data_IF_688420421464
#
_entry.id   IF_688420421464
#
_cell.length_a   1.000
_cell.length_b   1.000
_cell.length_c   1.000
_cell.angle_alpha   90.00
_cell.angle_beta   90.00
_cell.angle_gamma   90.00
#
_symmetry.space_group_name_H-M   'P 1'
#
loop_
_entity.id
_entity.type
_entity.pdbx_description
1 polymer ?
#
# COMPACT_ATOMS: atom_id res chain seq x y z
N UNK A 1 -16.71 10.50 -17.87
CA UNK A 1 -17.42 9.18 -17.41
C UNK A 1 -16.60 7.87 -17.73
N UNK A 2 -16.00 7.48 -17.29
CA UNK A 2 -15.82 5.90 -17.35
C UNK A 2 -16.38 4.91 -16.01
N UNK A 3 -16.91 4.16 -16.75
CA UNK A 3 -18.29 3.18 -16.59
C UNK A 3 -17.12 2.29 -15.00
N UNK A 4 -17.28 2.68 -13.64
CA UNK A 4 -17.00 2.23 -12.13
C UNK A 4 -17.44 0.70 -12.62
N UNK A 5 -17.17 -0.63 -13.20
CA UNK A 5 -17.56 -1.89 -12.89
C UNK A 5 -17.46 -2.21 -12.12
N UNK A 6 -18.16 -2.04 -11.44
CA UNK A 6 -18.79 -2.68 -9.63
C UNK A 6 -18.65 -4.25 -10.27
N UNK A 7 -17.15 -4.92 -9.81
CA UNK A 7 -17.27 -6.15 -10.05
C UNK A 7 -18.10 -6.61 -8.15
N UNK A 8 -18.37 -8.01 -8.54
CA UNK A 8 -19.44 -8.62 -7.50
C UNK A 8 -18.29 -8.70 -6.16
N UNK A 9 -18.60 -8.15 -5.15
CA UNK A 9 -17.92 -7.80 -3.73
C UNK A 9 -17.95 -9.46 -3.11
N UNK A 10 -16.93 -10.09 -4.13
CA UNK A 10 -16.35 -11.65 -3.17
C UNK A 10 -15.85 -11.16 -2.11
N UNK A 11 -16.70 -11.53 -0.85
CA UNK A 11 -15.91 -11.47 0.56
C UNK A 11 -14.89 -12.11 0.54
N UNK A 12 -13.53 -11.12 0.73
CA UNK A 12 -12.30 -11.55 0.37
C UNK A 12 -11.51 -10.93 1.89
N UNK A 13 -11.10 -11.82 2.45
CA UNK A 13 -10.14 -10.83 3.55
C UNK A 13 -9.07 -9.71 3.30
N UNK A 14 -9.53 -8.95 4.17
CA UNK A 14 -9.19 -7.49 4.43
C UNK A 14 -7.34 -7.50 4.67
N UNK A 15 -7.28 -9.22 5.21
CA UNK A 15 -6.17 -9.60 5.50
C UNK A 15 -4.81 -10.32 4.81
N UNK A 16 -6.10 -10.81 3.12
CA UNK A 16 -5.37 -11.66 2.44
C UNK A 16 -4.63 -10.36 1.41
N UNK A 17 -3.71 -10.58 0.50
CA UNK A 17 -2.79 -10.74 -0.71
C UNK A 17 -3.71 -9.60 -1.54
N UNK A 18 -4.66 -9.52 -1.99
CA UNK A 18 -5.81 -9.00 -2.86
C UNK A 18 -6.49 -7.94 -1.90
N UNK A 19 -6.86 -8.09 -0.59
CA UNK A 19 -7.01 -7.37 0.13
C UNK A 19 -6.75 -5.98 0.04
N UNK A 20 -5.65 -6.49 0.87
CA UNK A 20 -4.58 -5.83 0.54
C UNK A 20 -4.09 -4.29 -0.52
N UNK A 21 -4.31 -4.91 -1.73
CA UNK A 21 -3.73 -4.71 -2.75
C UNK A 21 -4.73 -4.05 -3.19
N UNK A 22 -6.52 -4.46 -2.71
CA UNK A 22 -7.66 -3.13 -3.11
C UNK A 22 -7.75 -2.20 -2.42
N UNK A 23 -7.40 -2.04 -1.12
CA UNK A 23 -7.20 -1.00 0.11
C UNK A 23 -6.23 -0.18 -0.34
N UNK A 24 -5.25 -0.29 -1.06
CA UNK A 24 -4.07 0.48 -1.29
C UNK A 24 -4.81 1.03 -2.91
N UNK A 25 -4.78 0.50 -3.64
CA UNK A 25 -5.77 1.32 -4.79
C UNK A 25 -7.14 2.62 -4.43
N UNK A 26 -7.60 1.92 -3.50
CA UNK A 26 -8.96 2.77 -3.13
C UNK A 26 -8.31 3.45 -2.12
N UNK A 27 -6.94 3.49 -1.54
CA UNK A 27 -6.47 4.96 -0.71
C UNK A 27 -5.74 5.89 -1.39
N UNK A 28 -5.25 5.48 -2.48
CA UNK A 28 -4.47 5.60 -3.84
C UNK A 28 -5.04 6.79 -4.66
N UNK A 29 -6.79 6.49 -4.91
CA UNK A 29 -7.92 7.34 -5.66
C UNK A 29 -7.52 6.81 -6.94
N UNK A 30 -6.72 5.72 -7.27
CA UNK A 30 -6.44 5.19 -8.67
C UNK A 30 -7.51 3.87 -8.99
N UNK A 31 -7.00 3.35 -10.14
CA UNK A 31 -8.19 2.38 -10.84
C UNK A 31 -7.20 0.70 -11.06
N UNK A 32 -7.58 -0.67 -10.65
CA UNK A 32 -6.97 -1.90 -11.46
C UNK A 32 -6.10 -1.67 -12.60
N UNK A 33 -6.73 -0.69 -13.34
CA UNK A 33 -5.91 -0.57 -14.66
C UNK A 33 -5.17 0.18 -14.67
N UNK A 34 -4.98 1.37 -14.36
CA UNK A 34 -3.86 2.25 -14.12
C UNK A 34 -2.65 1.36 -13.32
N UNK A 35 -3.15 0.37 -12.24
CA UNK A 35 -2.12 -0.64 -10.92
C UNK A 35 -1.63 -1.20 -12.43
N UNK A 36 -2.44 -2.19 -13.01
CA UNK A 36 -1.80 -3.33 -14.35
C UNK A 36 -1.03 -2.89 -15.30
N UNK A 37 -1.41 -1.38 -15.62
CA UNK A 37 -0.66 -0.57 -16.84
C UNK A 37 1.11 -0.25 -16.13
N UNK A 38 0.91 0.16 -15.01
CA UNK A 38 2.06 0.51 -14.48
C UNK A 38 2.86 -0.82 -13.81
N UNK A 39 2.28 -1.63 -13.81
CA UNK A 39 2.89 -2.84 -13.72
C UNK A 39 3.82 -3.82 -15.01
N UNK A 40 3.47 -3.05 -16.34
CA UNK A 40 3.63 -3.87 -17.39
C UNK A 40 2.48 -5.20 -17.65
N UNK A 41 1.11 -4.98 -16.56
CA UNK A 41 0.45 -6.29 -16.83
C UNK A 41 -0.46 -6.21 -17.36
N UNK A 42 -0.80 -7.20 -18.28
CA UNK A 42 -2.18 -7.16 -18.72
C UNK A 42 -3.52 -6.69 -17.81
N UNK A 43 -4.48 -6.34 -18.12
CA UNK A 43 -5.52 -5.93 -17.05
C UNK A 43 -6.43 -6.83 -16.64
N UNK A 44 -6.47 -8.15 -17.75
CA UNK A 44 -7.66 -9.20 -17.81
C UNK A 44 -6.56 -9.93 -17.30
N UNK A 45 -5.41 -10.23 -17.20
CA UNK A 45 -4.54 -10.75 -16.67
C UNK A 45 -4.44 -10.62 -15.06
N UNK A 46 -4.66 -9.71 -14.51
CA UNK A 46 -4.70 -8.97 -13.11
C UNK A 46 -5.75 -8.95 -12.78
N UNK A 47 -7.06 -8.33 -13.10
CA UNK A 47 -8.19 -9.38 -12.82
C UNK A 47 -8.41 -10.32 -12.80
N UNK A 48 -7.83 -11.43 -13.83
CA UNK A 48 -8.16 -12.15 -13.50
C UNK A 48 -7.65 -13.45 -12.19
N UNK A 49 -6.60 -12.71 -11.88
CA UNK A 49 -5.34 -13.14 -10.20
C UNK A 49 -6.65 -12.30 -9.26
N UNK A 50 -7.14 -11.58 -9.25
CA UNK A 50 -7.84 -10.63 -8.51
C UNK A 50 -8.89 -11.79 -8.02
N UNK A 51 -9.87 -11.81 -8.72
CA UNK A 51 -11.15 -12.56 -9.47
C UNK A 51 -10.87 -13.94 -8.84
N UNK A 52 -9.77 -14.72 -9.01
CA UNK A 52 -9.40 -16.07 -8.59
C UNK A 52 -8.98 -16.20 -7.58
N UNK A 53 -8.31 -14.96 -7.07
CA UNK A 53 -7.35 -15.38 -6.32
C UNK A 53 -5.93 -15.97 -5.99
N UNK A 54 -5.51 -15.67 -7.69
CA UNK A 54 -4.65 -16.44 -7.69
C UNK A 54 -3.33 -15.55 -7.32
N UNK A 55 -1.98 -16.19 -6.44
CA UNK A 55 -1.03 -15.04 -6.36
C UNK A 55 -0.31 -15.11 -7.09
N UNK A 56 0.03 -13.51 -7.67
CA UNK A 56 1.33 -13.26 -8.76
C UNK A 56 2.44 -14.10 -8.31
N UNK A 57 3.32 -14.17 -9.34
CA UNK A 57 4.87 -14.85 -9.31
C UNK A 57 5.45 -13.82 -8.27
N UNK A 58 6.57 -14.66 -7.87
CA UNK A 58 7.52 -13.32 -6.76
C UNK A 58 7.70 -11.56 -7.58
N UNK A 59 8.29 -12.23 -8.97
CA UNK A 59 8.51 -10.53 -9.58
C UNK A 59 7.54 -9.93 -10.10
N UNK A 60 6.44 -10.60 -10.02
CA UNK A 60 4.96 -9.92 -10.35
C UNK A 60 4.40 -8.90 -8.78
N UNK A 61 4.59 -10.31 -8.10
CA UNK A 61 4.26 -9.17 -7.12
C UNK A 61 5.26 -8.29 -6.15
N UNK A 62 6.40 -8.29 -6.54
CA UNK A 62 7.48 -7.35 -5.76
C UNK A 62 7.10 -6.08 -6.83
N UNK A 63 6.97 -6.30 -8.16
CA UNK A 63 6.57 -4.93 -9.13
C UNK A 63 5.12 -4.10 -8.81
N UNK A 64 4.09 -5.35 -8.44
CA UNK A 64 2.89 -4.61 -8.08
C UNK A 64 2.83 -3.52 -6.39
N UNK A 65 3.88 -4.35 -5.29
CA UNK A 65 4.47 -3.60 -4.25
C UNK A 65 5.00 -2.40 -4.10
N UNK A 66 5.63 -2.59 -5.51
CA UNK A 66 6.53 -1.41 -5.93
C UNK A 66 5.97 0.23 -6.37
N UNK A 67 4.84 -0.26 -7.36
CA UNK A 67 4.16 0.51 -7.92
C UNK A 67 3.35 0.97 -6.85
N UNK A 68 2.53 -0.06 -6.23
CA UNK A 68 1.53 0.89 -5.00
C UNK A 68 2.48 1.26 -3.82
N UNK A 69 4.01 1.39 -3.63
CA UNK A 69 4.84 1.96 -2.75
C UNK A 69 5.07 1.21 -1.24
N UNK A 70 4.75 0.26 -1.47
CA UNK A 70 4.61 -1.08 -0.13
C UNK A 70 5.70 -1.90 -0.58
N UNK A 71 6.23 -2.61 0.81
CA UNK A 71 6.99 -4.05 0.77
C UNK A 71 5.90 -4.97 0.29
N UNK A 72 6.86 -5.76 -0.47
CA UNK A 72 6.15 -7.05 -0.81
C UNK A 72 5.59 -8.26 0.00
N UNK A 73 6.19 -7.66 1.50
CA UNK A 73 6.13 -8.31 2.38
C UNK A 73 4.83 -8.07 3.23
N UNK A 74 4.63 -6.41 3.45
CA UNK A 74 3.16 -5.81 3.34
C UNK A 74 1.94 -6.32 2.99
N UNK A 75 2.46 -6.77 1.96
CA UNK A 75 1.34 -7.29 1.11
C UNK A 75 0.75 -8.37 1.02
N UNK A 76 1.71 -9.19 1.83
CA UNK A 76 2.04 -10.66 1.98
C UNK A 76 1.42 -10.95 4.01
N UNK A 77 1.79 -10.32 4.61
CA UNK A 77 1.93 -10.31 5.95
C UNK A 77 1.07 -9.64 6.31
N UNK A 78 0.79 -8.11 6.29
CA UNK A 78 0.41 -7.14 6.52
C UNK A 78 1.07 -6.36 7.59
N UNK A 79 2.18 -6.01 7.88
CA UNK A 79 3.61 -5.74 8.75
C UNK A 79 4.61 -5.18 8.15
N UNK A 80 4.45 -3.79 8.09
CA UNK A 80 6.00 -2.80 7.09
C UNK A 80 6.63 -3.13 8.33
N UNK A 81 7.87 -3.82 9.07
CA UNK A 81 8.58 -3.38 9.79
C UNK A 81 9.61 -2.41 9.36
N UNK A 82 9.90 -1.82 7.85
CA UNK A 82 10.44 -0.68 7.66
C UNK A 82 9.76 0.84 7.87
N UNK A 83 7.96 1.03 7.60
CA UNK A 83 7.44 1.85 7.93
C UNK A 83 7.67 2.03 9.71
N UNK A 84 7.36 0.97 10.79
CA UNK A 84 7.52 1.57 11.85
C UNK A 84 9.04 1.76 12.50
N UNK A 85 9.95 1.27 11.80
CA UNK A 85 11.37 2.13 11.95
C UNK A 85 11.39 3.10 11.88
N UNK A 86 10.63 4.19 10.54
CA UNK A 86 10.44 5.26 9.99
C UNK A 86 9.95 6.34 10.76
N UNK A 87 8.79 5.67 11.75
CA UNK A 87 7.64 6.44 12.21
C UNK A 87 8.25 6.49 13.60
N UNK A 88 9.41 5.92 14.06
CA UNK A 88 10.22 5.86 15.17
C UNK A 88 11.46 7.06 15.40
N UNK A 89 11.83 6.92 13.79
CA UNK A 89 12.98 7.86 13.74
C UNK A 89 12.17 10.08 13.74
N UNK A 90 11.24 9.91 13.30
CA UNK A 90 10.40 11.10 13.07
C UNK A 90 9.94 11.26 14.50
N UNK A 91 9.40 10.30 14.99
CA UNK A 91 8.77 10.74 16.55
C UNK A 91 9.96 11.22 17.08
N UNK A 92 11.28 10.87 17.17
CA UNK A 92 12.77 11.18 18.23
C UNK A 92 12.87 12.48 17.37
N UNK A 93 12.72 12.74 15.78
CA UNK A 93 12.99 13.86 15.64
C UNK A 93 12.06 15.38 16.36
N UNK A 94 10.63 14.85 16.19
CA UNK A 94 9.23 15.85 16.64
C UNK A 94 9.89 15.86 18.03
N UNK A 95 9.91 14.95 18.82
CA UNK A 95 10.40 15.38 20.33
C UNK A 95 11.64 15.97 20.76
N UNK A 96 12.79 16.10 20.04
CA UNK A 96 14.10 16.67 20.42
C UNK A 96 13.89 18.27 19.70
N UNK A 97 12.87 18.34 18.62
CA UNK A 97 12.24 19.93 18.32
C UNK A 97 11.71 20.58 19.26
N UNK A 98 9.69 19.88 19.81
CA UNK A 98 9.49 20.08 21.25
C UNK A 98 10.24 20.31 22.09
N UNK A 99 11.38 19.53 22.71
CA UNK A 99 12.27 19.97 23.74
C UNK A 99 13.38 20.90 23.85
N UNK A 100 13.99 21.66 22.62
CA UNK A 100 14.84 22.28 21.96
C UNK A 100 13.82 24.00 22.57
N UNK A 101 12.40 23.61 21.97
CA UNK A 101 11.32 24.92 21.62
C UNK A 101 10.97 25.54 23.07
N UNK A 102 10.54 24.28 23.99
CA UNK A 102 10.26 24.32 25.52
C UNK A 102 11.88 24.91 26.50
N UNK A 103 13.03 24.47 26.00
CA UNK A 103 14.17 25.22 26.66
C UNK A 103 14.43 26.62 26.27
N UNK A 104 14.47 27.10 24.75
CA UNK A 104 14.25 28.17 24.38
C UNK A 104 13.45 29.13 24.74
N UNK A 105 11.95 28.85 25.30
CA UNK A 105 10.75 29.31 26.14
C UNK A 105 11.63 29.55 27.40
N UNK A 106 12.17 29.08 27.88
CA UNK A 106 12.35 29.24 29.15
C UNK A 106 13.77 30.40 29.59
N UNK A 107 14.39 30.83 28.57
CA UNK A 107 15.39 31.67 28.54
C UNK A 107 14.90 33.16 27.92
N UNK A 108 14.00 32.95 27.14
CA UNK A 108 13.43 34.34 26.67
C UNK A 108 12.31 34.53 28.10
#
# INVERSE_FOLDING_TARGET
MGAVSILPETIMDEKEFWGRVKQLIKKRNTTHEEVAKACGINYGTFRGWIYRSIYPTVIDGYVIARVLGVSVEYLITGSDKQSERCSSKIGKACSLLQQAEKTLGKIV
#
